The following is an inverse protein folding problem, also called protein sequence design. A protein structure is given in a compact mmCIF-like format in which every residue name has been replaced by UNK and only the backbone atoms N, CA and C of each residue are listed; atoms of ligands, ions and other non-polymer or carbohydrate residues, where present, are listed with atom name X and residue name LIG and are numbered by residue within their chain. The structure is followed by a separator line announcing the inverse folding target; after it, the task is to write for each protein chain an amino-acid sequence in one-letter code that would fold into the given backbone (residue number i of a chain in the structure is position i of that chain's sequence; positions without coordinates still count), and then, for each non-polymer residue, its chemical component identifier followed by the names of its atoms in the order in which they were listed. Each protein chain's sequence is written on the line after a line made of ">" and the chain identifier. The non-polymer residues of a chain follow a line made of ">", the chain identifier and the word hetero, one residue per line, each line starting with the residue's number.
data_IF_083866259495
#
_entry.id   IF_083866259495
#
_cell.length_a   1.000
_cell.length_b   1.000
_cell.length_c   1.000
_cell.angle_alpha   90.00
_cell.angle_beta   90.00
_cell.angle_gamma   90.00
#
_symmetry.space_group_name_H-M   'P 1'
#
loop_
_entity.id
_entity.type
_entity.pdbx_description
1 polymer ?
#
# COMPACT_ATOMS: atom_id res chain seq x y z
N UNK A 1 -37.50 -28.06 -38.92
CA UNK A 1 -38.65 -29.40 -38.50
C UNK A 1 -37.63 -30.26 -37.86
N UNK A 2 -38.12 -30.22 -36.51
CA UNK A 2 -37.27 -31.15 -35.35
C UNK A 2 -37.37 -31.99 -35.63
N UNK A 3 -36.38 -32.85 -35.01
CA UNK A 3 -36.76 -34.64 -34.49
C UNK A 3 -35.61 -34.43 -33.70
N UNK A 4 -35.39 -34.27 -31.98
CA UNK A 4 -35.02 -35.40 -30.82
C UNK A 4 -35.08 -37.01 -31.42
N UNK A 5 -34.51 -37.56 -30.90
CA UNK A 5 -34.33 -37.32 -29.22
C UNK A 5 -33.14 -38.21 -29.21
N UNK A 6 -31.82 -38.02 -28.19
CA UNK A 6 -31.99 -38.57 -26.87
C UNK A 6 -31.08 -40.42 -27.02
N UNK A 7 -29.96 -40.91 -26.42
CA UNK A 7 -30.23 -41.56 -25.08
C UNK A 7 -28.81 -41.08 -24.53
N UNK A 8 -29.77 -41.67 -23.42
CA UNK A 8 -28.08 -41.57 -21.91
C UNK A 8 -27.86 -42.97 -22.17
N UNK A 9 -26.94 -43.08 -21.65
CA UNK A 9 -26.25 -44.48 -20.66
C UNK A 9 -25.17 -44.38 -20.36
N UNK A 10 -24.21 -43.72 -18.84
CA UNK A 10 -23.06 -43.99 -18.15
C UNK A 10 -23.87 -45.09 -16.85
N UNK A 11 -22.61 -45.86 -16.70
CA UNK A 11 -21.53 -45.81 -16.38
C UNK A 11 -20.54 -46.66 -16.25
N UNK A 12 -19.51 -46.96 -15.70
CA UNK A 12 -18.58 -47.86 -14.79
C UNK A 12 -17.15 -47.35 -14.21
N UNK A 13 -17.17 -47.16 -13.16
CA UNK A 13 -15.76 -47.01 -12.47
C UNK A 13 -15.42 -48.24 -12.25
N UNK A 14 -13.61 -49.02 -12.34
CA UNK A 14 -12.82 -48.09 -11.58
C UNK A 14 -11.62 -48.71 -12.14
N UNK A 15 -10.17 -48.17 -11.69
CA UNK A 15 -8.83 -48.81 -11.16
C UNK A 15 -8.42 -49.87 -12.13
N UNK A 16 -7.06 -49.73 -12.50
CA UNK A 16 -5.86 -49.98 -11.90
C UNK A 16 -4.64 -49.26 -11.98
N UNK A 17 -3.92 -49.58 -10.86
CA UNK A 17 -2.66 -48.96 -10.22
C UNK A 17 -1.19 -49.03 -11.24
N UNK A 18 -0.24 -48.35 -11.55
CA UNK A 18 0.98 -48.53 -10.85
C UNK A 18 1.73 -47.24 -11.15
N UNK A 19 2.80 -46.98 -10.10
CA UNK A 19 3.87 -45.70 -10.16
C UNK A 19 5.09 -46.97 -10.56
N UNK A 20 6.02 -45.52 -11.05
CA UNK A 20 7.08 -45.30 -10.91
C UNK A 20 7.87 -44.49 -11.95
N UNK A 21 8.77 -43.64 -11.53
CA UNK A 21 9.18 -42.03 -12.46
C UNK A 21 10.74 -42.69 -12.59
N UNK A 22 11.08 -41.82 -13.95
CA UNK A 22 12.84 -41.48 -13.69
C UNK A 22 12.80 -40.36 -15.05
N UNK A 23 13.83 -39.06 -14.76
CA UNK A 23 14.25 -38.95 -15.55
C UNK A 23 14.27 -37.55 -16.81
N UNK A 24 14.07 -36.27 -15.49
CA UNK A 24 15.17 -35.08 -15.97
C UNK A 24 15.38 -35.06 -17.41
N UNK A 25 14.73 -33.36 -18.01
CA UNK A 25 15.33 -32.81 -19.30
C UNK A 25 14.59 -31.30 -18.72
N UNK A 26 16.00 -30.65 -17.80
CA UNK A 26 15.65 -29.29 -17.96
C UNK A 26 14.73 -28.47 -19.35
N UNK A 27 14.00 -27.76 -18.68
CA UNK A 27 13.48 -26.58 -19.38
C UNK A 27 13.24 -25.36 -18.38
N UNK A 28 14.67 -24.29 -18.48
CA UNK A 28 14.41 -23.61 -18.03
C UNK A 28 13.51 -22.60 -18.45
N UNK A 29 11.76 -22.40 -18.42
CA UNK A 29 11.18 -21.96 -18.45
C UNK A 29 11.25 -20.48 -16.92
N UNK A 30 11.65 -19.19 -17.39
CA UNK A 30 11.42 -18.14 -16.69
C UNK A 30 9.98 -17.93 -16.42
N UNK A 31 9.95 -18.84 -15.53
CA UNK A 31 8.28 -18.40 -15.07
C UNK A 31 8.22 -17.13 -14.17
N UNK A 32 8.35 -16.12 -14.67
CA UNK A 32 7.98 -14.57 -13.94
C UNK A 32 7.87 -14.96 -12.51
N UNK A 33 8.86 -13.92 -11.88
CA UNK A 33 8.69 -14.27 -10.35
C UNK A 33 7.53 -13.65 -9.79
N UNK A 34 6.92 -14.69 -9.58
CA UNK A 34 5.43 -14.00 -9.01
C UNK A 34 5.81 -13.12 -7.87
N UNK A 35 5.65 -11.81 -8.05
CA UNK A 35 6.12 -11.12 -7.03
C UNK A 35 5.09 -11.50 -5.51
N UNK A 36 5.91 -11.94 -4.81
CA UNK A 36 5.37 -12.71 -4.06
C UNK A 36 4.58 -11.79 -3.06
N UNK A 37 3.00 -12.28 -3.01
CA UNK A 37 2.21 -11.33 -2.26
C UNK A 37 3.12 -11.07 -1.28
N UNK A 38 3.47 -9.97 -0.77
CA UNK A 38 3.49 -9.33 0.27
C UNK A 38 2.63 -9.22 1.18
N UNK A 39 2.54 -9.76 2.18
CA UNK A 39 1.46 -9.70 3.35
C UNK A 39 0.81 -7.88 3.14
N UNK A 40 -0.44 -8.02 3.34
CA UNK A 40 -1.20 -6.83 3.11
C UNK A 40 -0.30 -5.69 4.12
N UNK A 41 0.62 -4.86 3.98
CA UNK A 41 1.27 -4.35 4.83
C UNK A 41 -0.08 -3.36 5.12
N UNK A 42 -0.27 -3.22 6.53
CA UNK A 42 -0.64 -2.05 6.57
C UNK A 42 -0.54 -0.35 6.51
N UNK A 43 -1.48 0.53 6.51
CA UNK A 43 -0.50 1.76 6.20
C UNK A 43 0.34 2.46 7.02
N UNK A 44 -0.25 2.20 8.63
CA UNK A 44 0.50 2.71 9.56
C UNK A 44 1.88 1.48 9.70
N UNK A 45 2.20 0.43 9.66
CA UNK A 45 3.29 -0.25 9.43
C UNK A 45 3.96 0.02 8.37
N UNK A 46 3.50 0.78 7.41
CA UNK A 46 4.52 1.72 6.43
C UNK A 46 5.11 3.20 6.52
N UNK A 47 4.23 4.06 7.97
CA UNK A 47 4.21 4.71 7.94
C UNK A 47 5.38 4.42 9.63
N UNK A 48 5.27 3.47 10.58
CA UNK A 48 6.08 2.90 11.24
C UNK A 48 7.68 3.02 10.60
N UNK A 49 7.65 2.25 9.54
CA UNK A 49 8.83 1.76 8.68
C UNK A 49 9.70 2.71 8.52
N UNK A 50 9.24 4.07 7.91
CA UNK A 50 9.39 4.80 7.44
C UNK A 50 10.20 5.64 8.54
N UNK A 51 9.67 6.36 9.95
CA UNK A 51 9.94 6.80 10.71
C UNK A 51 11.06 6.06 11.85
N UNK A 52 9.97 4.99 11.84
CA UNK A 52 10.55 4.10 13.57
C UNK A 52 11.46 2.98 13.09
N UNK A 53 11.72 2.63 12.15
CA UNK A 53 12.58 1.35 11.79
C UNK A 53 14.03 1.40 12.24
N UNK A 54 15.06 0.35 13.03
CA UNK A 54 16.28 0.61 13.08
C UNK A 54 16.83 0.78 11.55
N UNK A 55 16.66 0.40 10.70
CA UNK A 55 16.77 1.19 9.17
C UNK A 55 15.67 2.26 8.35
N UNK A 56 15.85 2.96 9.14
CA UNK A 56 14.53 4.37 8.22
C UNK A 56 14.46 3.79 6.69
N UNK A 57 12.81 3.68 6.24
CA UNK A 57 12.78 2.69 5.10
C UNK A 57 13.74 3.62 4.30
N UNK A 58 13.61 5.20 4.24
CA UNK A 58 14.45 6.23 2.74
C UNK A 58 15.97 5.44 2.95
N UNK A 59 16.64 4.78 3.91
CA UNK A 59 17.99 4.22 3.93
C UNK A 59 18.20 2.82 3.84
N UNK A 60 17.08 2.00 3.94
CA UNK A 60 16.88 0.74 3.98
C UNK A 60 17.36 -0.18 2.70
N UNK A 61 18.10 -1.09 2.31
CA UNK A 61 18.65 -1.89 0.90
C UNK A 61 17.53 -2.19 0.34
N UNK A 62 16.32 -1.87 0.42
CA UNK A 62 15.15 -2.29 -0.82
C UNK A 62 15.53 -1.54 -2.26
N UNK A 63 14.55 -1.76 -3.09
CA UNK A 63 14.22 -1.07 -4.41
C UNK A 63 13.69 -0.25 -4.62
N UNK A 64 14.33 0.61 -5.47
CA UNK A 64 13.90 2.31 -5.51
C UNK A 64 12.08 2.34 -5.89
N UNK A 65 11.67 1.18 -6.61
CA UNK A 65 10.17 1.49 -6.53
C UNK A 65 9.51 1.00 -4.94
N UNK A 66 9.99 0.69 -4.06
CA UNK A 66 9.56 0.18 -2.98
C UNK A 66 9.55 1.32 -2.38
N UNK A 67 11.12 2.08 -1.92
CA UNK A 67 11.01 3.04 -1.19
C UNK A 67 10.25 4.30 -1.95
N UNK A 68 9.80 4.62 -3.19
CA UNK A 68 8.70 5.55 -3.58
C UNK A 68 7.71 5.37 -3.76
N UNK A 69 7.20 3.84 -3.63
CA UNK A 69 5.61 3.79 -2.95
C UNK A 69 5.57 4.41 -1.21
N UNK A 70 6.52 3.34 -0.87
CA UNK A 70 6.71 3.94 0.80
C UNK A 70 6.61 5.70 1.32
N UNK A 71 7.64 6.11 0.31
CA UNK A 71 7.42 7.70 0.16
C UNK A 71 5.71 8.16 0.06
N UNK A 72 5.77 8.10 -1.07
CA UNK A 72 4.26 8.59 -1.60
C UNK A 72 3.23 8.38 -0.64
N UNK A 73 2.79 6.79 -0.32
CA UNK A 73 1.82 6.63 0.56
C UNK A 73 1.93 7.37 1.92
N UNK A 74 3.43 7.34 2.53
CA UNK A 74 3.27 8.37 3.37
C UNK A 74 3.14 9.60 3.41
N UNK A 75 3.36 10.32 2.64
CA UNK A 75 2.91 11.35 1.87
C UNK A 75 1.39 11.46 1.86
N UNK A 76 1.11 10.97 1.10
CA UNK A 76 -0.55 11.03 1.13
C UNK A 76 -1.24 10.83 2.79
N UNK A 77 -0.37 9.84 3.27
CA UNK A 77 -1.33 9.70 4.77
C UNK A 77 -0.82 11.14 5.49
N UNK A 78 0.29 11.85 5.32
CA UNK A 78 0.34 12.91 6.49
C UNK A 78 -0.47 13.57 5.81
N UNK A 79 -1.61 14.23 4.83
CA UNK A 79 -2.31 15.14 4.18
C UNK A 79 -3.78 14.67 5.16
N UNK A 80 -3.93 13.77 5.67
CA UNK A 80 -4.75 13.50 6.83
C UNK A 80 -5.08 13.60 8.07
N UNK A 81 -3.38 14.21 8.61
CA UNK A 81 -3.29 15.03 9.97
C UNK A 81 -4.16 16.05 9.95
N UNK A 82 -4.93 16.31 10.17
CA UNK A 82 -5.40 17.65 9.76
C UNK A 82 -4.80 18.11 11.15
N UNK A 83 -4.54 18.23 12.25
CA UNK A 83 -4.21 18.94 12.99
C UNK A 83 -2.28 19.44 13.15
N UNK A 84 -1.94 18.77 11.87
CA UNK A 84 -0.68 18.53 11.92
C UNK A 84 0.15 17.40 12.75
N UNK A 85 1.14 17.56 13.21
CA UNK A 85 1.67 16.00 13.81
C UNK A 85 3.61 16.43 14.20
N UNK A 86 3.60 16.33 15.30
CA UNK A 86 4.53 16.35 16.00
C UNK A 86 5.75 15.07 16.43
N UNK A 87 6.70 14.60 15.53
CA UNK A 87 7.44 13.13 15.90
C UNK A 87 8.79 13.77 16.39
N UNK A 88 9.37 13.53 17.41
CA UNK A 88 10.70 13.86 17.85
C UNK A 88 10.89 13.09 18.47
N UNK A 89 12.44 12.32 17.39
CA UNK A 89 13.50 11.16 17.57
C UNK A 89 13.91 11.23 19.20
N UNK A 90 13.98 12.43 19.57
CA UNK A 90 14.30 12.71 21.53
C UNK A 90 13.83 12.45 22.33
N UNK A 91 12.87 11.99 22.01
CA UNK A 91 11.68 12.22 22.74
C UNK A 91 11.79 10.18 23.30
N UNK A 92 11.37 9.85 24.54
CA UNK A 92 11.09 8.38 24.77
C UNK A 92 10.12 7.89 24.48
N UNK A 93 8.98 8.54 23.84
CA UNK A 93 7.98 8.23 23.42
C UNK A 93 8.01 8.12 21.88
N UNK A 94 8.78 8.32 21.06
CA UNK A 94 8.78 8.71 19.42
C UNK A 94 8.28 7.78 18.95
N UNK A 95 8.31 6.17 19.25
CA UNK A 95 8.33 5.01 18.65
C UNK A 95 6.41 4.52 18.65
N UNK A 96 6.07 5.30 20.26
CA UNK A 96 4.32 5.38 20.53
C UNK A 96 3.81 6.40 19.66
N UNK A 97 4.49 7.83 19.87
CA UNK A 97 3.77 9.04 18.72
C UNK A 97 3.84 8.51 17.10
N UNK A 98 5.28 7.76 17.01
CA UNK A 98 4.70 7.25 15.18
C UNK A 98 3.73 6.32 15.14
N UNK A 99 3.62 5.37 16.06
CA UNK A 99 2.47 4.42 16.14
C UNK A 99 0.73 4.98 15.95
N UNK A 100 0.85 6.02 17.28
CA UNK A 100 -0.31 6.46 17.23
C UNK A 100 -0.67 7.23 16.06
N UNK A 101 0.13 8.58 15.59
CA UNK A 101 0.06 9.40 14.72
C UNK A 101 -0.42 8.66 13.00
N UNK A 102 0.24 7.30 12.73
CA UNK A 102 0.56 6.63 11.87
C UNK A 102 -1.05 5.58 11.84
N UNK A 103 -1.57 5.05 13.09
CA UNK A 103 -3.15 4.71 12.95
C UNK A 103 -3.72 5.91 13.13
N UNK A 104 -3.69 6.70 13.17
CA UNK A 104 -4.50 7.82 13.65
C UNK A 104 -4.62 8.15 11.32
N UNK A 105 -3.96 8.47 10.98
CA UNK A 105 -4.13 8.31 9.81
C UNK A 105 -4.36 7.95 8.52
N UNK A 106 -4.19 6.18 9.03
CA UNK A 106 -4.64 5.19 8.39
C UNK A 106 -6.16 5.46 8.36
N UNK A 107 -6.79 5.66 9.69
CA UNK A 107 -7.94 5.57 9.95
C UNK A 107 -8.68 6.80 8.85
N UNK A 108 -7.63 7.65 9.21
CA UNK A 108 -8.35 9.24 8.09
C UNK A 108 -8.69 9.05 6.96
N UNK A 109 -7.25 7.98 5.92
CA UNK A 109 -7.40 7.46 5.11
C UNK A 109 -8.40 6.59 4.47
N UNK A 110 -8.73 5.67 5.36
CA UNK A 110 -9.47 4.53 5.01
C UNK A 110 -11.00 4.95 5.28
N UNK A 111 -11.36 6.09 5.99
CA UNK A 111 -12.82 6.77 6.15
C UNK A 111 -13.01 7.08 4.79
N UNK A 112 -12.06 8.04 4.16
CA UNK A 112 -12.06 8.87 2.65
C UNK A 112 -12.44 7.89 1.86
N UNK A 113 -11.79 6.50 1.58
CA UNK A 113 -12.17 5.62 0.85
C UNK A 113 -13.39 4.97 0.90
N UNK A 114 -14.12 4.74 2.23
CA UNK A 114 -15.24 4.33 2.43
C UNK A 114 -16.33 5.06 1.66
N UNK A 115 -15.57 6.53 2.30
CA UNK A 115 -16.58 7.67 1.62
C UNK A 115 -16.71 7.69 -0.27
N UNK A 116 -15.90 6.85 -0.50
CA UNK A 116 -16.09 6.61 -2.18
C UNK A 116 -16.12 4.85 -2.60
N UNK A 117 -16.61 4.66 -1.69
CA UNK A 117 -17.18 2.88 -1.94
C UNK A 117 -16.59 1.87 -2.65
N UNK A 118 -15.10 2.40 -1.94
CA UNK A 118 -13.44 1.87 -1.86
C UNK A 118 -13.36 1.08 -0.52
N UNK A 119 -13.54 -0.45 -0.60
CA UNK A 119 -13.02 -1.35 0.98
C UNK A 119 -11.95 -1.65 0.98
N UNK A 120 -11.13 -1.21 0.29
CA UNK A 120 -9.38 -1.76 0.04
C UNK A 120 -8.51 -1.21 0.86
N UNK A 121 -7.79 -2.30 1.70
CA UNK A 121 -7.46 -2.10 3.25
C UNK A 121 -5.35 -2.18 2.72
N UNK A 122 -5.38 -2.97 1.66
CA UNK A 122 -3.79 -2.78 1.54
C UNK A 122 -3.02 -2.17 1.07
N UNK A 123 -1.62 -1.26 1.58
CA UNK A 123 -1.19 -0.20 1.29
C UNK A 123 -0.85 -0.23 -0.07
N UNK A 124 -0.63 -1.29 -0.93
CA UNK A 124 -0.84 -1.32 -2.60
C UNK A 124 -1.70 -0.74 -3.12
N UNK A 125 -2.65 -1.25 -2.93
CA UNK A 125 -4.29 -0.53 -3.39
C UNK A 125 -4.76 0.38 -3.24
N UNK A 126 -4.61 1.05 -1.63
CA UNK A 126 -4.77 2.08 -0.77
C UNK A 126 -4.18 3.10 -1.60
N UNK A 127 -2.82 2.79 -2.28
CA UNK A 127 -2.20 4.03 -3.05
C UNK A 127 -2.41 3.87 -4.20
N UNK A 128 -2.81 2.86 -4.92
CA UNK A 128 -3.28 3.01 -6.24
C UNK A 128 -4.89 3.89 -6.26
N UNK A 129 -5.82 3.84 -5.31
CA UNK A 129 -6.34 4.77 -4.89
C UNK A 129 -6.47 5.88 -5.10
N UNK A 130 -5.40 6.42 -3.59
CA UNK A 130 -5.10 7.43 -3.27
C UNK A 130 -4.29 8.28 -4.64
N UNK A 131 -4.01 7.82 -5.69
CA UNK A 131 -3.08 8.47 -6.93
C UNK A 131 -4.23 8.56 -8.00
N UNK A 132 -5.52 7.59 -8.09
CA UNK A 132 -6.59 7.95 -8.65
C UNK A 132 -7.14 9.46 -8.24
N UNK A 133 -7.66 9.35 -6.68
CA UNK A 133 -8.10 10.86 -6.58
C UNK A 133 -6.94 12.01 -6.35
N UNK A 134 -5.87 11.51 -6.12
CA UNK A 134 -4.94 13.14 -6.12
C UNK A 134 -5.61 13.34 -8.06
N UNK A 135 -5.22 12.56 -8.74
CA UNK A 135 -5.18 13.33 -10.40
C UNK A 135 -6.61 13.61 -10.23
N UNK A 136 -7.56 13.00 -9.90
CA UNK A 136 -8.79 13.95 -10.24
C UNK A 136 -9.26 14.97 -9.26
N UNK A 137 -7.89 15.71 -8.36
CA UNK A 137 -8.39 16.96 -7.87
C UNK A 137 -8.74 16.83 -6.64
N UNK A 138 -9.19 15.47 -6.15
CA UNK A 138 -10.61 15.26 -4.70
C UNK A 138 -9.13 15.52 -3.57
N UNK A 139 -7.78 15.82 -3.76
CA UNK A 139 -6.65 15.50 -2.83
C UNK A 139 -6.28 17.28 -2.67
N UNK A 140 -6.80 18.34 -3.57
CA UNK A 140 -6.33 18.98 -3.55
C UNK A 140 -5.99 20.30 -2.58
N UNK A 141 -7.80 20.66 -1.58
CA UNK A 141 -8.12 20.87 -0.56
C UNK A 141 -7.19 20.66 0.51
N UNK A 142 -7.11 19.04 0.58
CA UNK A 142 -5.76 18.34 1.87
C UNK A 142 -4.37 19.09 1.89
N UNK A 143 -3.66 19.29 0.33
CA UNK A 143 -3.02 19.42 -0.05
C UNK A 143 -2.24 20.56 0.37
N UNK A 144 -3.59 21.54 0.28
CA UNK A 144 -2.86 23.06 0.09
C UNK A 144 -2.85 23.37 1.93
N UNK A 145 -3.97 22.96 2.38
CA UNK A 145 -4.24 22.45 4.13
C UNK A 145 -2.76 22.15 4.92
N UNK A 146 -2.17 20.98 4.07
CA UNK A 146 -0.81 20.37 4.23
C UNK A 146 0.28 21.34 4.13
N UNK A 147 0.58 22.29 3.37
CA UNK A 147 1.33 23.06 3.00
C UNK A 147 1.23 24.41 3.83
N UNK A 148 0.04 25.03 4.38
CA UNK A 148 -0.04 25.85 4.85
C UNK A 148 0.54 25.20 6.33
N UNK A 149 0.76 23.72 7.16
CA UNK A 149 0.81 23.30 8.21
C UNK A 149 2.11 23.78 7.80
N UNK A 150 2.61 23.19 6.89
CA UNK A 150 4.59 23.32 7.10
C UNK A 150 5.01 24.25 7.21
N UNK A 151 4.36 25.47 7.19
CA UNK A 151 4.67 27.00 7.73
C UNK A 151 4.16 27.50 9.23
N UNK A 152 3.97 26.40 9.83
CA UNK A 152 3.56 26.29 11.37
C UNK A 152 4.55 25.45 11.68
N UNK A 153 4.90 25.96 13.83
CA UNK A 153 5.08 25.00 14.73
C UNK A 153 4.06 23.58 14.24
N UNK A 154 3.05 23.24 13.98
CA UNK A 154 2.35 22.25 14.26
C UNK A 154 2.41 20.80 13.38
N UNK A 155 3.57 21.08 12.54
CA UNK A 155 4.61 19.94 11.84
C UNK A 155 6.13 20.10 12.67
N UNK A 156 6.21 18.92 13.13
CA UNK A 156 7.80 18.19 13.09
C UNK A 156 7.70 17.14 12.51
N UNK A 157 8.44 17.12 11.34
CA UNK A 157 8.75 15.97 10.64
C UNK A 157 10.36 15.38 10.39
N UNK A 158 10.52 14.45 11.16
CA UNK A 158 11.71 14.05 11.04
C UNK A 158 12.58 13.41 9.86
N UNK A 159 11.68 13.37 9.01
CA UNK A 159 11.91 12.70 7.89
C UNK A 159 13.18 13.91 6.21
N UNK A 160 13.79 13.69 5.89
CA UNK A 160 14.67 14.62 5.34
C UNK A 160 13.62 15.28 4.69
N UNK A 161 13.89 16.73 4.36
CA UNK A 161 13.13 18.02 3.48
C UNK A 161 12.66 17.50 2.07
N UNK A 162 13.80 16.84 1.41
CA UNK A 162 13.13 16.45 0.06
C UNK A 162 11.98 15.20 -0.03
N UNK A 163 11.25 14.59 1.40
CA UNK A 163 10.53 13.94 1.55
C UNK A 163 9.06 14.31 1.90
N UNK A 164 9.43 15.70 2.84
CA UNK A 164 8.28 16.02 3.31
C UNK A 164 7.23 16.55 2.12
N UNK A 165 7.64 17.66 1.24
CA UNK A 165 6.26 17.99 0.52
C UNK A 165 6.92 17.63 -0.61
N UNK A 166 5.77 16.31 -1.40
CA UNK A 166 6.21 15.59 -2.63
C UNK A 166 4.93 15.23 -3.14
N UNK A 167 4.13 16.49 -2.77
CA UNK A 167 2.79 16.47 -3.43
C UNK A 167 2.28 17.56 -3.64
N UNK A 168 2.10 17.79 -4.98
CA UNK A 168 0.93 18.86 -5.98
C UNK A 168 0.04 19.38 -6.03
N UNK A 169 -0.86 20.00 -6.10
CA UNK A 169 -2.29 20.02 -6.09
C UNK A 169 -2.19 20.02 -7.90
N UNK A 170 -2.95 19.31 -8.37
CA UNK A 170 -3.46 19.50 -10.02
C UNK A 170 -4.64 20.05 -10.31
N UNK A 171 -3.92 21.20 -11.36
CA UNK A 171 -4.19 22.15 -11.93
C UNK A 171 -5.65 21.46 -12.67
N UNK A 172 -6.75 21.55 -12.77
CA UNK A 172 -7.67 21.16 -13.56
C UNK A 172 -8.18 22.23 -14.75
#
# INVERSE_FOLDING_TARGET
>A
MHALEAKLNNPTQATHKRKEPDTSTSDVSQAKKRQRRAAATHLHATWYAWYAHETQLWRAPISRQQKSDAKLLVAYMKLFLDDGFILSPTMADFRDQVMETGTRAEHAVLALLEGHDISSRGSGAVLKHLRALHRAGALNARIQRHEQLLQTPAICDPAPGYTQNVLEQVNS
#
